data_IF_377873761731
#
_entry.id   IF_377873761731
#
_cell.length_a   1.000
_cell.length_b   1.000
_cell.length_c   1.000
_cell.angle_alpha   90.00
_cell.angle_beta   90.00
_cell.angle_gamma   90.00
#
_symmetry.space_group_name_H-M   'P 1'
#
loop_
_entity.id
_entity.type
_entity.pdbx_description
1 polymer ?
#
# COMPACT_ATOMS: atom_id res chain seq x y z
N UNK A 1 -27.69 13.60 6.15
CA UNK A 1 -26.77 12.37 6.28
C UNK A 1 -25.55 12.93 5.62
N UNK A 2 -24.08 13.02 6.10
CA UNK A 2 -22.67 13.29 5.79
C UNK A 2 -22.30 11.95 5.51
N UNK A 3 -21.74 12.40 3.98
CA UNK A 3 -21.27 11.65 3.39
C UNK A 3 -20.13 11.65 3.61
N UNK A 4 -19.39 10.60 3.70
CA UNK A 4 -17.70 9.82 4.15
C UNK A 4 -17.09 10.39 3.31
N UNK A 5 -15.54 10.71 3.92
CA UNK A 5 -14.32 10.91 2.48
C UNK A 5 -14.86 9.82 1.91
N UNK A 6 -14.61 8.38 2.62
CA UNK A 6 -14.66 6.66 1.27
C UNK A 6 -15.32 6.86 0.94
N UNK A 7 -16.80 7.32 0.95
CA UNK A 7 -17.94 7.26 -0.28
C UNK A 7 -17.87 8.11 -1.15
N UNK A 8 -17.31 9.81 -0.71
CA UNK A 8 -16.15 10.64 -1.68
C UNK A 8 -15.51 10.14 -2.95
N UNK A 9 -14.75 9.23 -2.47
CA UNK A 9 -13.68 8.71 -3.02
C UNK A 9 -13.97 7.84 -4.11
N UNK A 10 -14.82 6.83 -3.75
CA UNK A 10 -15.74 5.32 -4.42
C UNK A 10 -16.46 6.04 -5.44
N UNK A 11 -17.09 7.28 -5.36
CA UNK A 11 -17.88 7.95 -6.37
C UNK A 11 -16.55 8.33 -7.48
N UNK A 12 -15.82 9.29 -7.02
CA UNK A 12 -14.94 9.70 -7.90
C UNK A 12 -14.27 8.17 -8.42
N UNK A 13 -14.43 7.23 -8.34
CA UNK A 13 -13.40 5.99 -8.55
C UNK A 13 -14.30 5.42 -9.63
N UNK A 14 -15.56 5.81 -9.55
CA UNK A 14 -16.81 5.27 -10.39
C UNK A 14 -16.41 5.77 -12.03
N UNK A 15 -16.33 7.13 -11.82
CA UNK A 15 -15.78 7.80 -13.33
C UNK A 15 -14.98 7.68 -13.74
N UNK A 16 -13.79 7.62 -12.71
CA UNK A 16 -12.16 7.21 -12.92
C UNK A 16 -11.41 6.27 -11.93
N UNK A 17 -11.87 5.09 -12.65
CA UNK A 17 -11.19 3.60 -11.66
C UNK A 17 -9.86 3.63 -11.59
N UNK A 18 -9.09 4.16 -12.77
CA UNK A 18 -7.54 3.85 -12.30
C UNK A 18 -6.70 5.47 -11.74
N UNK A 19 -7.50 6.28 -10.87
CA UNK A 19 -7.02 7.44 -10.71
C UNK A 19 -6.37 7.09 -9.49
N UNK A 20 -5.10 7.42 -9.43
CA UNK A 20 -3.68 6.70 -8.60
C UNK A 20 -3.90 8.13 -7.49
N UNK A 21 -4.13 8.96 -7.90
CA UNK A 21 -4.19 9.76 -6.21
C UNK A 21 -5.65 10.29 -5.22
N UNK A 22 -6.96 9.47 -6.03
CA UNK A 22 -7.82 9.28 -5.38
C UNK A 22 -7.68 7.50 -5.20
N UNK A 23 -7.52 6.76 -5.45
CA UNK A 23 -7.21 5.01 -4.74
C UNK A 23 -6.24 5.24 -3.76
N UNK A 24 -5.00 6.29 -3.69
CA UNK A 24 -4.19 6.40 -2.64
C UNK A 24 -4.69 7.07 -1.46
N UNK A 25 -5.98 8.18 -1.67
CA UNK A 25 -6.25 8.36 -0.43
C UNK A 25 -7.22 7.73 -0.09
N UNK A 26 -8.10 7.01 -0.73
CA UNK A 26 -8.89 5.77 0.00
C UNK A 26 -8.27 5.19 0.55
N UNK A 27 -6.59 4.47 0.01
CA UNK A 27 -6.20 3.89 0.67
C UNK A 27 -6.11 4.03 2.26
N UNK A 28 -5.46 5.19 2.34
CA UNK A 28 -5.31 6.26 3.85
C UNK A 28 -6.50 5.78 4.65
N UNK A 29 -7.55 6.86 3.84
CA UNK A 29 -8.87 6.45 5.29
C UNK A 29 -9.44 5.03 5.23
N UNK A 30 -8.96 3.72 4.80
CA UNK A 30 -9.42 2.15 4.93
C UNK A 30 -8.21 1.86 6.23
N UNK A 31 -6.67 2.78 6.05
CA UNK A 31 -5.94 2.46 6.83
C UNK A 31 -6.74 3.35 8.59
N UNK A 32 -7.25 4.22 8.70
CA UNK A 32 -7.48 5.06 9.49
C UNK A 32 -9.15 4.12 10.17
N UNK A 33 -9.45 3.68 9.56
CA UNK A 33 -10.91 3.14 9.93
C UNK A 33 -10.98 1.75 10.26
N UNK A 34 -9.35 1.11 10.04
CA UNK A 34 -8.96 -0.26 10.73
C UNK A 34 -9.89 -1.16 9.52
N UNK A 35 -9.74 -0.86 8.18
CA UNK A 35 -10.65 -1.50 7.20
C UNK A 35 -9.03 -2.28 6.33
N UNK A 36 -8.97 -3.38 6.94
CA UNK A 36 -7.69 -3.52 6.15
C UNK A 36 -7.13 -4.12 5.21
N UNK A 37 -8.61 -5.09 5.10
CA UNK A 37 -8.89 -6.01 4.16
C UNK A 37 -9.30 -5.00 2.41
N UNK A 38 -10.28 -4.55 2.79
CA UNK A 38 -10.45 -3.12 2.06
C UNK A 38 -9.02 -2.05 1.34
N UNK A 39 -8.19 -2.24 2.63
CA UNK A 39 -6.90 -1.18 2.05
C UNK A 39 -6.08 -1.80 1.25
N UNK A 40 -6.09 -3.32 1.62
CA UNK A 40 -4.99 -4.42 0.45
C UNK A 40 -5.12 -4.17 -0.94
N UNK A 41 -6.71 -4.32 -0.75
CA UNK A 41 -7.30 -4.39 -2.42
C UNK A 41 -7.09 -2.73 -2.85
N UNK A 42 -7.61 -1.58 -2.03
CA UNK A 42 -6.84 -0.48 -2.82
C UNK A 42 -5.56 -0.50 -3.23
N UNK A 43 -4.98 -0.24 -2.27
CA UNK A 43 -3.56 -0.40 -2.30
C UNK A 43 -2.77 -1.02 -3.83
N UNK A 44 -3.32 -2.49 -3.78
CA UNK A 44 -3.21 -2.98 -5.26
C UNK A 44 -3.35 -3.03 -6.40
N UNK A 45 -4.83 -1.91 -6.39
CA UNK A 45 -5.02 -1.11 -7.93
C UNK A 45 -4.53 -0.12 -8.26
N UNK A 46 -3.64 0.52 -6.89
CA UNK A 46 -3.16 1.74 -6.70
C UNK A 46 -2.03 1.55 -7.10
N UNK A 47 -1.10 0.52 -6.72
CA UNK A 47 0.01 -0.03 -7.58
C UNK A 47 0.27 -0.39 -9.02
N UNK A 48 -0.71 -1.03 -9.17
CA UNK A 48 -1.19 -1.29 -10.84
C UNK A 48 -1.36 0.11 -11.52
N UNK A 49 -1.81 0.94 -10.97
CA UNK A 49 -2.15 2.16 -11.74
C UNK A 49 -1.03 3.47 -12.02
N UNK A 50 0.04 3.19 -10.59
CA UNK A 50 1.21 3.79 -10.60
C UNK A 50 2.15 3.46 -10.18
N UNK A 51 3.61 4.57 -10.26
CA UNK A 51 4.92 4.01 -10.46
C UNK A 51 5.19 4.43 -8.81
N UNK A 52 4.68 3.81 -8.18
CA UNK A 52 5.10 4.29 -6.36
C UNK A 52 6.61 4.12 -6.37
N UNK A 53 7.22 4.69 -5.27
CA UNK A 53 8.73 4.94 -5.32
C UNK A 53 9.38 4.17 -4.33
N UNK A 54 8.25 3.20 -3.30
CA UNK A 54 8.36 2.12 -2.34
C UNK A 54 7.51 2.75 -1.30
N UNK A 55 6.60 3.96 -0.94
CA UNK A 55 6.48 3.85 -0.01
C UNK A 55 5.18 2.83 0.36
N UNK A 56 4.13 3.15 -0.59
CA UNK A 56 2.72 2.37 -0.51
C UNK A 56 3.15 0.62 -0.54
N UNK A 57 4.53 0.25 -1.22
CA UNK A 57 4.73 -1.25 -0.58
C UNK A 57 5.15 -1.39 0.82
N UNK A 58 5.60 -0.90 1.82
CA UNK A 58 5.63 -0.68 2.61
C UNK A 58 4.06 -0.81 3.64
N UNK A 59 3.56 0.17 3.25
CA UNK A 59 1.81 0.34 3.64
C UNK A 59 0.89 -1.10 3.53
N UNK A 60 1.14 -1.70 2.11
CA UNK A 60 0.71 -2.55 2.00
C UNK A 60 1.49 -3.93 2.86
N UNK A 61 3.13 -4.33 2.63
CA UNK A 61 3.42 -5.37 3.76
C UNK A 61 2.92 -4.99 4.84
N UNK A 62 2.85 -3.91 5.78
CA UNK A 62 2.33 -3.93 7.03
C UNK A 62 0.41 -3.96 7.16
N UNK A 63 0.25 -3.43 6.42
CA UNK A 63 -1.58 -4.07 6.05
C UNK A 63 -1.50 -5.78 5.95
N UNK A 64 -0.96 -6.38 5.50
CA UNK A 64 -0.32 -7.90 5.08
C UNK A 64 -0.52 -8.37 6.77
N UNK A 65 0.71 -8.31 7.32
CA UNK A 65 1.47 -8.45 8.67
C UNK A 65 -0.18 -8.42 9.44
N UNK A 66 -0.57 -7.49 9.34
CA UNK A 66 -1.79 -7.35 10.32
C UNK A 66 -3.24 -8.30 9.94
N UNK A 67 -3.08 -8.99 8.67
CA UNK A 67 -3.84 -10.03 9.12
C UNK A 67 -3.12 -11.08 9.11
N UNK A 68 -2.05 -11.37 9.10
CA UNK A 68 -1.00 -12.67 9.71
C UNK A 68 -0.41 -13.23 8.09
N UNK A 69 -0.66 -12.53 7.48
CA UNK A 69 -0.21 -13.19 5.65
C UNK A 69 0.66 -12.95 5.39
N UNK A 70 1.89 -13.91 5.92
CA UNK A 70 3.27 -13.41 6.02
C UNK A 70 4.17 -13.19 4.87
N UNK A 71 3.56 -13.95 3.89
CA UNK A 71 4.49 -14.34 2.63
C UNK A 71 4.13 -13.55 1.65
N UNK A 72 2.86 -13.16 1.86
CA UNK A 72 2.65 -11.41 1.20
C UNK A 72 2.92 -10.48 1.29
N UNK A 73 2.91 -10.53 3.10
CA UNK A 73 3.56 -9.11 3.31
C UNK A 73 5.08 -9.45 3.02
N UNK A 74 6.36 -10.71 3.15
CA UNK A 74 7.62 -10.38 2.26
C UNK A 74 7.29 -9.86 1.05
N UNK A 75 6.60 -10.18 0.22
CA UNK A 75 6.68 -10.34 -1.38
C UNK A 75 6.32 -8.64 -1.51
N UNK A 76 5.39 -8.08 -1.22
CA UNK A 76 5.61 -6.76 -0.81
C UNK A 76 6.79 -5.65 -0.50
N UNK A 77 7.14 -6.26 1.11
CA UNK A 77 8.43 -5.42 1.27
C UNK A 77 9.71 -5.72 -0.20
N UNK A 78 9.99 -6.78 -0.76
CA UNK A 78 10.61 -7.44 -1.79
C UNK A 78 10.57 -6.24 -2.87
N UNK A 79 9.34 -5.93 -3.43
CA UNK A 79 8.32 -4.93 -4.33
C UNK A 79 8.85 -3.92 -4.06
N UNK A 80 9.00 -3.37 -2.82
CA UNK A 80 9.58 -2.12 -1.80
C UNK A 80 10.95 -1.57 -1.96
N UNK A 81 11.74 -2.92 -1.97
CA UNK A 81 13.32 -2.71 -1.97
C UNK A 81 13.14 -2.27 -3.30
N UNK A 82 13.14 -3.07 -4.25
CA UNK A 82 12.73 -2.61 -6.11
C UNK A 82 12.67 -1.42 -6.25
N UNK A 83 11.32 -0.78 -6.00
CA UNK A 83 11.26 0.62 -6.23
C UNK A 83 11.87 1.91 -5.65
N UNK A 84 11.99 1.80 -4.44
CA UNK A 84 12.91 2.21 -3.23
C UNK A 84 14.11 2.38 -4.16
N UNK A 85 15.13 1.19 -4.54
CA UNK A 85 16.31 1.43 -5.19
C UNK A 85 16.64 1.80 -6.70
N UNK A 86 15.34 1.47 -6.95
CA UNK A 86 15.34 2.36 -8.77
C UNK A 86 14.41 3.88 -8.79
N UNK A 87 14.52 4.12 -7.79
CA UNK A 87 13.77 5.59 -7.52
C UNK A 87 14.39 6.58 -6.84
N UNK A 88 16.04 6.01 -6.43
CA UNK A 88 16.75 6.49 -5.50
C UNK A 88 16.55 6.73 -4.03
N UNK A 89 16.09 5.83 -3.62
CA UNK A 89 15.67 6.01 -1.90
C UNK A 89 16.33 4.73 -1.31
N UNK A 90 17.91 4.94 -1.06
CA UNK A 90 18.59 3.49 -0.45
C UNK A 90 18.38 3.65 0.95
N UNK A 91 17.90 4.50 1.72
CA UNK A 91 17.16 4.60 3.01
C UNK A 91 16.28 3.53 3.13
N UNK A 92 15.04 3.75 2.20
CA UNK A 92 14.01 2.96 2.65
C UNK A 92 13.91 1.74 2.36
N UNK A 93 15.36 1.47 0.89
CA UNK A 93 15.37 0.20 0.41
C UNK A 93 16.40 -0.58 1.73
N UNK A 94 17.17 -0.05 2.65
CA UNK A 94 17.96 -0.89 3.82
C UNK A 94 16.72 -0.86 4.97
N UNK A 95 15.70 -0.11 5.08
CA UNK A 95 14.58 -0.57 6.03
C UNK A 95 13.90 -1.33 5.84
N UNK A 96 13.63 -1.38 4.31
CA UNK A 96 12.56 -2.71 4.30
C UNK A 96 13.88 -4.34 4.16
N UNK A 97 14.92 -4.12 3.94
CA UNK A 97 15.65 -5.01 4.09
C UNK A 97 15.98 -5.71 5.81
N UNK A 98 15.77 -4.55 6.34
CA UNK A 98 16.22 -5.12 7.70
C UNK A 98 15.16 -5.81 8.31
N UNK A 99 13.86 -4.97 8.00
CA UNK A 99 12.31 -5.72 8.32
C UNK A 99 13.03 -7.72 7.84
N UNK A 100 13.01 -7.77 6.59
CA UNK A 100 12.79 -9.02 6.00
C UNK A 100 13.66 -9.82 6.79
N UNK A 101 15.14 -9.09 7.41
CA UNK A 101 16.19 -9.89 8.03
C UNK A 101 15.10 -10.66 9.15
N UNK A 102 14.42 -10.19 9.34
CA UNK A 102 13.29 -10.43 11.04
C UNK A 102 12.55 -11.82 11.15
N UNK A 103 12.62 -11.81 9.25
CA UNK A 103 11.59 -12.86 8.48
C UNK A 103 12.26 -14.03 8.62
N UNK A 104 13.37 -14.59 9.03
CA UNK A 104 14.33 -15.62 8.49
C UNK A 104 14.53 -15.97 9.96
N UNK A 105 14.14 -17.13 10.41
CA UNK A 105 13.94 -17.97 11.40
C UNK A 105 15.43 -18.76 11.20
#
# INVERSE_FOLDING_TARGET
MTTSRIDIFKQMLASDPANSAVLFGLAKEYEKTDATAEMIETLNRYLAAADDEGNAYGMLARAYEKLGQRNEARQAYERGIQAAASHGHPGMAEEYRSILSDYED
#
